data_IF_742854520106
#
_entry.id   IF_742854520106
#
_cell.length_a   1.000
_cell.length_b   1.000
_cell.length_c   1.000
_cell.angle_alpha   90.00
_cell.angle_beta   90.00
_cell.angle_gamma   90.00
#
_symmetry.space_group_name_H-M   'P 1'
#
loop_
_entity.id
_entity.type
_entity.pdbx_description
1 polymer ?
#
# COMPACT_ATOMS: atom_id res chain seq x y z
N UNK A 1 22.18 7.02 -29.62
CA UNK A 1 22.61 8.32 -29.07
C UNK A 1 21.31 8.75 -27.51
N UNK A 2 22.44 9.31 -26.44
CA UNK A 2 21.61 9.53 -25.28
C UNK A 2 20.95 10.65 -25.48
N UNK A 3 19.22 10.81 -25.00
CA UNK A 3 18.86 12.06 -25.07
C UNK A 3 19.86 13.47 -24.29
N UNK A 4 19.58 14.43 -24.43
CA UNK A 4 20.19 15.59 -23.68
C UNK A 4 18.77 16.03 -22.42
N UNK A 5 19.28 16.32 -21.66
CA UNK A 5 17.71 16.44 -20.51
C UNK A 5 16.92 17.46 -20.53
N UNK A 6 17.04 18.29 -21.59
CA UNK A 6 16.22 19.52 -22.08
C UNK A 6 15.19 18.84 -23.22
N UNK A 7 15.92 17.87 -24.17
CA UNK A 7 15.24 17.34 -25.15
C UNK A 7 14.69 16.12 -24.43
N UNK A 8 14.63 15.76 -23.65
CA UNK A 8 13.90 14.26 -22.86
C UNK A 8 12.79 15.09 -22.07
N UNK A 9 12.96 16.35 -21.46
CA UNK A 9 12.08 17.14 -20.34
C UNK A 9 10.77 17.52 -22.01
N UNK A 10 11.13 18.08 -22.52
CA UNK A 10 10.09 18.72 -23.19
C UNK A 10 9.31 17.41 -24.30
N UNK A 11 10.11 16.64 -24.42
CA UNK A 11 9.01 15.53 -25.41
C UNK A 11 8.00 15.01 -24.19
N UNK A 12 8.50 14.90 -22.56
CA UNK A 12 7.69 14.10 -21.79
C UNK A 12 6.44 15.10 -21.80
N UNK A 13 7.00 16.26 -21.41
CA UNK A 13 5.97 17.38 -21.25
C UNK A 13 4.74 17.65 -22.66
N UNK A 14 5.31 17.61 -23.58
CA UNK A 14 4.74 17.67 -25.02
C UNK A 14 3.48 16.49 -25.20
N UNK A 15 3.62 15.17 -24.66
CA UNK A 15 3.38 13.66 -24.47
C UNK A 15 2.12 14.22 -23.58
N UNK A 16 2.66 14.40 -22.20
CA UNK A 16 1.48 14.82 -20.94
C UNK A 16 0.63 16.00 -21.24
N UNK A 17 0.47 16.95 -22.48
CA UNK A 17 -0.49 17.83 -22.58
C UNK A 17 -1.21 17.30 -23.23
N UNK A 18 -1.08 16.21 -24.15
CA UNK A 18 -1.96 15.18 -25.53
C UNK A 18 -2.57 13.95 -24.73
N UNK A 19 -1.90 13.49 -24.19
CA UNK A 19 -2.35 12.31 -23.77
C UNK A 19 -2.37 11.55 -22.53
N UNK A 20 -1.78 12.91 -21.26
CA UNK A 20 -1.52 12.50 -20.07
C UNK A 20 -2.70 12.02 -19.18
N UNK A 21 -3.29 11.94 -17.80
CA UNK A 21 -4.19 11.66 -17.04
C UNK A 21 -4.16 13.50 -16.01
N UNK A 22 -5.11 13.80 -16.37
CA UNK A 22 -5.40 15.18 -15.67
C UNK A 22 -6.83 15.17 -14.92
N UNK A 23 -7.49 14.27 -14.73
CA UNK A 23 -8.81 14.15 -14.25
C UNK A 23 -8.92 13.30 -12.95
N UNK A 24 -8.36 12.91 -11.98
CA UNK A 24 -8.41 12.09 -11.62
C UNK A 24 -8.52 12.88 -10.06
N UNK A 25 -8.89 12.35 -9.13
CA UNK A 25 -9.80 12.84 -8.31
C UNK A 25 -8.50 14.23 -7.23
N UNK A 26 -7.38 13.64 -7.26
CA UNK A 26 -6.28 14.12 -6.59
C UNK A 26 -5.28 15.03 -7.01
N UNK A 27 -6.34 15.48 -8.66
CA UNK A 27 -5.62 16.24 -9.38
C UNK A 27 -6.31 17.55 -9.17
N UNK A 28 -7.79 17.27 -8.94
CA UNK A 28 -8.62 18.22 -9.25
C UNK A 28 -8.46 19.34 -7.83
N UNK A 29 -8.13 20.53 -7.73
CA UNK A 29 -7.58 21.42 -6.74
C UNK A 29 -6.69 20.99 -5.97
N UNK A 30 -5.90 20.48 -6.06
CA UNK A 30 -4.50 20.07 -5.45
C UNK A 30 -4.11 20.60 -4.02
N UNK A 31 -4.03 20.59 -3.13
CA UNK A 31 -3.36 20.17 -1.71
C UNK A 31 -2.47 19.31 -1.31
N UNK A 32 -1.24 20.05 -0.62
CA UNK A 32 -0.26 18.99 0.06
C UNK A 32 -0.81 17.84 0.47
N UNK A 33 -2.05 18.19 1.24
CA UNK A 33 -2.72 16.88 2.31
C UNK A 33 -3.35 15.56 1.09
N UNK A 34 -4.09 16.29 -0.19
CA UNK A 34 -4.89 15.51 -1.01
C UNK A 34 -3.51 15.01 -1.87
N UNK A 35 -2.66 15.04 -1.95
CA UNK A 35 -1.77 15.03 -3.16
C UNK A 35 -0.88 13.75 -1.92
N UNK A 36 -0.71 14.00 -1.09
CA UNK A 36 0.24 12.84 -0.32
C UNK A 36 -1.00 12.19 -0.02
N UNK A 37 -2.24 12.20 0.68
CA UNK A 37 -2.95 11.20 0.94
C UNK A 37 -2.86 10.10 -0.76
N UNK A 38 -3.20 10.11 -1.66
CA UNK A 38 -3.48 9.53 -2.98
C UNK A 38 -1.64 9.32 -3.13
N UNK A 39 -0.43 9.77 -2.79
CA UNK A 39 0.72 9.03 -3.18
C UNK A 39 0.76 8.06 -2.02
N UNK A 40 0.51 7.96 -0.78
CA UNK A 40 0.51 6.57 0.06
C UNK A 40 -0.48 5.92 -0.21
N UNK A 41 -1.41 6.18 -0.84
CA UNK A 41 -2.57 5.21 -1.26
C UNK A 41 -1.71 4.08 -2.71
N UNK A 42 -1.42 5.12 -3.39
CA UNK A 42 -0.53 4.57 -4.74
C UNK A 42 0.59 3.78 -3.89
N UNK A 43 1.18 3.92 -3.33
CA UNK A 43 2.31 2.95 -3.13
C UNK A 43 1.96 1.73 -2.67
N UNK A 44 2.25 0.51 -4.19
CA UNK A 44 2.65 -0.61 -4.71
C UNK A 44 0.66 -1.15 -4.94
N UNK A 45 -0.34 -0.05 -5.15
CA UNK A 45 -1.55 -0.26 -5.77
C UNK A 45 -1.94 0.63 -6.95
N UNK A 46 -3.12 -0.15 -7.75
CA UNK A 46 -3.47 0.28 -8.83
C UNK A 46 -4.22 1.64 -8.65
N UNK A 47 -4.40 2.47 -9.82
CA UNK A 47 -4.91 3.61 -9.59
C UNK A 47 -6.68 3.06 -9.20
N UNK A 48 -6.84 2.15 -10.23
CA UNK A 48 -8.51 2.25 -10.20
C UNK A 48 -9.02 1.38 -8.88
N UNK A 49 -8.32 0.79 -8.09
CA UNK A 49 -8.20 0.52 -6.68
C UNK A 49 -8.45 1.79 -5.65
N UNK A 50 -7.50 2.45 -6.37
CA UNK A 50 -7.42 3.68 -5.04
C UNK A 50 -8.71 4.68 -5.12
N UNK A 51 -8.91 5.06 -6.17
CA UNK A 51 -9.68 6.20 -6.90
C UNK A 51 -10.78 6.01 -5.58
N UNK A 52 -11.47 4.85 -5.58
CA UNK A 52 -12.81 4.52 -4.73
C UNK A 52 -12.60 5.06 -2.88
N UNK A 53 -11.15 4.72 -2.74
CA UNK A 53 -11.21 4.61 -1.20
C UNK A 53 -10.59 6.31 -0.96
N UNK A 54 -9.78 6.30 -1.57
CA UNK A 54 -9.85 8.38 -2.22
C UNK A 54 -10.89 8.98 -1.76
N UNK A 55 -11.76 8.92 -2.40
CA UNK A 55 -13.28 9.65 -2.71
C UNK A 55 -13.81 9.73 -1.10
N UNK A 56 -13.47 8.33 -0.43
CA UNK A 56 -14.34 8.06 0.71
C UNK A 56 -13.06 8.53 1.99
N UNK A 57 -12.08 8.21 1.69
CA UNK A 57 -10.90 9.13 2.87
C UNK A 57 -11.32 10.61 2.46
N UNK A 58 -11.62 11.09 1.59
CA UNK A 58 -11.74 12.74 1.17
C UNK A 58 -12.83 13.13 1.93
N UNK A 59 -13.94 11.91 2.03
CA UNK A 59 -15.35 12.95 2.62
C UNK A 59 -15.03 12.47 4.16
N UNK A 60 -14.70 11.76 4.78
CA UNK A 60 -14.70 11.73 5.96
C UNK A 60 -13.71 11.98 6.81
N UNK A 61 -12.53 12.87 5.80
CA UNK A 61 -11.57 12.86 6.58
C UNK A 61 -11.44 14.23 5.43
N UNK A 62 -11.90 15.42 5.64
CA UNK A 62 -11.64 16.30 4.20
C UNK A 62 -10.43 17.23 4.48
N UNK A 63 -9.62 17.18 5.76
CA UNK A 63 -8.57 17.68 6.48
C UNK A 63 -7.80 16.91 7.11
N UNK A 64 -6.25 17.59 7.29
CA UNK A 64 -5.33 16.52 7.84
C UNK A 64 -5.56 16.77 9.33
N UNK A 65 -6.27 17.77 9.69
CA UNK A 65 -6.61 17.68 11.40
C UNK A 65 -7.68 16.72 11.55
N UNK A 66 -8.74 16.56 10.27
CA UNK A 66 -9.69 15.91 10.64
C UNK A 66 -9.14 14.13 10.94
N UNK A 67 -8.48 13.98 9.93
CA UNK A 67 -7.68 12.85 9.89
C UNK A 67 -6.86 12.38 10.87
N UNK A 68 -6.16 13.62 11.97
CA UNK A 68 -5.06 13.38 12.86
C UNK A 68 -6.12 13.31 14.26
N UNK A 69 -7.30 13.70 14.20
CA UNK A 69 -7.79 13.44 15.18
C UNK A 69 -9.34 12.16 15.46
N UNK A 70 -8.84 11.48 14.17
CA UNK A 70 -10.14 10.34 13.69
C UNK A 70 -9.44 8.91 14.95
N UNK A 71 -10.07 8.25 15.33
CA UNK A 71 -9.83 6.84 16.33
C UNK A 71 -9.04 6.03 15.06
N UNK A 72 -8.09 5.36 15.23
CA UNK A 72 -6.85 4.78 14.40
C UNK A 72 -7.91 3.74 13.81
N UNK A 73 -8.63 3.08 14.61
CA UNK A 73 -9.73 1.95 14.05
C UNK A 73 -10.09 2.68 13.22
N UNK A 74 -10.92 3.64 13.34
CA UNK A 74 -11.42 4.10 12.04
C UNK A 74 -11.33 4.27 10.86
N UNK A 75 -9.98 4.80 11.14
CA UNK A 75 -8.42 4.74 9.82
C UNK A 75 -8.27 3.58 9.11
N UNK A 76 -8.30 2.80 9.98
CA UNK A 76 -7.38 1.09 10.08
C UNK A 76 -9.02 0.87 8.88
N UNK A 77 -9.88 0.89 9.72
CA UNK A 77 -11.36 0.44 9.02
C UNK A 77 -11.60 0.83 7.42
N UNK A 78 -11.41 2.23 7.20
CA UNK A 78 -11.79 2.45 5.78
C UNK A 78 -10.85 2.53 4.85
N UNK A 79 -9.03 2.06 5.84
CA UNK A 79 -8.42 1.27 4.79
C UNK A 79 -8.28 -0.35 4.45
N UNK A 80 -9.37 -0.77 5.07
CA UNK A 80 -9.57 -2.35 5.11
C UNK A 80 -9.48 -2.65 3.27
N UNK A 81 -8.53 -3.66 2.89
CA UNK A 81 -8.65 -3.75 1.59
C UNK A 81 -7.98 -3.18 0.79
N UNK A 82 -7.07 -2.39 1.14
CA UNK A 82 -6.05 -1.34 0.37
C UNK A 82 -4.67 -2.10 1.12
N UNK A 83 -4.53 -3.08 1.46
CA UNK A 83 -3.29 -3.58 1.94
C UNK A 83 -2.31 -3.19 2.51
N UNK A 84 -1.35 -3.89 3.26
CA UNK A 84 -0.28 -2.74 3.62
C UNK A 84 -0.12 -1.62 4.20
N UNK A 85 -1.11 -2.24 5.66
CA UNK A 85 -1.59 -1.31 6.85
C UNK A 85 -0.51 -0.41 6.96
N UNK A 86 0.52 -0.78 7.22
CA UNK A 86 1.48 0.06 7.87
C UNK A 86 1.63 0.95 7.31
N UNK A 87 0.87 1.34 5.56
CA UNK A 87 0.83 2.78 5.28
C UNK A 87 -0.10 3.65 6.11
N UNK A 88 -1.17 3.07 6.55
CA UNK A 88 -2.37 3.65 7.46
C UNK A 88 -1.96 4.32 8.26
N UNK A 89 -1.17 3.40 9.24
CA UNK A 89 -0.67 3.94 10.28
C UNK A 89 0.52 4.67 10.63
N UNK A 90 1.42 4.67 9.41
CA UNK A 90 2.10 5.92 9.70
C UNK A 90 1.08 6.91 8.76
N UNK A 91 1.06 6.93 8.18
CA UNK A 91 -0.62 8.25 7.18
C UNK A 91 -0.62 8.80 8.68
N UNK A 92 -1.78 8.54 9.17
CA UNK A 92 -2.40 8.42 10.83
C UNK A 92 -1.29 8.73 11.74
N UNK A 93 0.04 8.47 12.06
CA UNK A 93 1.07 9.22 12.81
C UNK A 93 1.79 10.29 12.43
N UNK A 94 1.91 10.50 11.06
CA UNK A 94 2.11 11.78 10.94
C UNK A 94 0.96 12.64 10.17
N UNK A 95 -0.15 12.24 10.25
CA UNK A 95 -1.40 13.50 10.57
C UNK A 95 -1.44 14.47 12.08
N UNK A 96 -0.97 13.04 13.20
CA UNK A 96 -1.03 13.80 13.96
C UNK A 96 0.29 14.98 14.52
N UNK A 97 1.58 14.29 13.95
CA UNK A 97 2.59 15.31 13.32
C UNK A 97 2.39 16.35 13.47
N UNK A 98 1.82 16.40 11.34
CA UNK A 98 1.24 17.59 10.90
C UNK A 98 0.27 18.56 11.76
N UNK A 99 -0.86 18.12 12.95
CA UNK A 99 -1.43 18.72 13.31
C UNK A 99 -0.67 19.39 14.76
N UNK A 100 0.00 18.83 15.15
CA UNK A 100 1.02 19.04 16.55
C UNK A 100 2.09 20.04 16.56
N UNK A 101 2.80 19.49 15.32
CA UNK A 101 4.37 20.53 15.19
C UNK A 101 3.89 21.40 14.81
N UNK A 102 3.21 21.30 13.19
CA UNK A 102 3.18 22.25 12.45
C UNK A 102 1.70 23.24 12.57
N UNK A 103 1.03 23.11 13.08
CA UNK A 103 -0.39 23.97 13.30
C UNK A 103 -1.75 23.46 12.41
N UNK A 104 -1.49 22.38 12.00
CA UNK A 104 -2.72 21.64 11.03
C UNK A 104 -1.86 21.95 9.41
N UNK A 105 -0.92 22.61 9.10
CA UNK A 105 -0.65 23.13 8.30
C UNK A 105 0.30 22.26 7.77
N UNK A 106 -0.07 21.18 6.78
CA UNK A 106 1.27 20.19 6.06
C UNK A 106 2.56 21.06 5.75
N UNK A 107 3.60 20.78 6.31
CA UNK A 107 5.03 21.41 6.04
C UNK A 107 5.10 21.35 4.32
N UNK A 108 6.12 22.24 4.23
CA UNK A 108 6.58 22.98 2.72
C UNK A 108 8.19 22.57 2.18
N UNK A 109 8.63 22.20 3.42
CA UNK A 109 10.21 21.82 3.34
C UNK A 109 10.40 20.73 2.83
N UNK A 110 11.45 20.42 2.18
CA UNK A 110 11.85 19.02 1.74
C UNK A 110 11.98 18.01 3.16
N UNK A 111 12.50 18.80 3.97
CA UNK A 111 13.43 18.11 5.33
C UNK A 111 12.27 17.72 6.18
N UNK A 112 11.51 18.44 6.24
CA UNK A 112 10.47 18.52 6.90
C UNK A 112 9.06 17.33 6.27
N UNK A 113 8.90 17.56 5.14
CA UNK A 113 8.12 16.39 4.54
C UNK A 113 8.69 15.23 4.72
N UNK A 114 10.25 15.20 4.75
CA UNK A 114 10.66 13.48 4.34
C UNK A 114 11.03 12.89 6.04
N UNK A 115 10.52 14.23 7.13
CA UNK A 115 10.59 13.55 8.08
C UNK A 115 8.97 12.90 8.95
N UNK A 116 7.87 13.12 7.80
CA UNK A 116 6.93 12.51 8.47
C UNK A 116 6.98 10.85 7.81
N UNK A 117 6.28 10.07 9.17
CA UNK A 117 6.09 8.50 9.35
C UNK A 117 5.64 8.13 7.80
N UNK A 118 6.16 7.34 6.95
CA UNK A 118 5.97 6.68 5.99
C UNK A 118 6.39 7.22 4.78
N UNK A 119 6.81 8.57 4.74
CA UNK A 119 7.48 9.37 3.28
C UNK A 119 9.00 9.50 3.59
N UNK A 120 9.36 9.17 2.19
CA UNK A 120 10.59 8.56 2.10
C UNK A 120 10.85 9.80 0.70
N UNK A 121 12.15 9.79 0.55
CA UNK A 121 12.45 10.72 -0.35
C UNK A 121 11.81 10.90 -1.67
N UNK A 122 11.66 10.10 -2.54
CA UNK A 122 10.12 10.03 -3.48
C UNK A 122 8.88 10.56 -3.07
N UNK A 123 8.57 10.20 -2.06
CA UNK A 123 7.15 10.85 -1.76
C UNK A 123 7.30 11.88 -1.41
N UNK A 124 8.55 12.56 -0.50
CA UNK A 124 8.62 13.69 -0.05
C UNK A 124 8.88 15.30 -1.74
N UNK A 125 9.28 14.64 -2.66
CA UNK A 125 9.42 15.38 -4.03
C UNK A 125 8.62 14.89 -4.51
N UNK A 126 7.35 13.47 -4.67
CA UNK A 126 6.35 14.02 -5.62
C UNK A 126 5.25 14.57 -4.66
N UNK A 127 5.19 15.08 -3.67
CA UNK A 127 3.99 15.90 -2.47
C UNK A 127 4.06 17.52 -3.42
N UNK A 128 5.62 17.86 -3.02
CA UNK A 128 5.91 19.17 -2.98
C UNK A 128 5.71 19.45 -4.44
N UNK A 129 6.42 18.56 -5.75
CA UNK A 129 6.39 19.24 -6.62
C UNK A 129 4.68 19.25 -7.50
N UNK A 130 4.24 17.83 -6.93
CA UNK A 130 2.80 18.03 -7.68
C UNK A 130 2.12 18.89 -7.09
N UNK A 131 1.87 19.12 -6.07
CA UNK A 131 1.08 20.23 -5.29
C UNK A 131 1.28 21.85 -4.46
N UNK A 132 3.23 22.01 -5.08
CA UNK A 132 3.19 23.53 -4.77
C UNK A 132 4.25 23.52 -6.37
N UNK A 133 4.68 23.13 -7.16
CA UNK A 133 5.56 22.93 -8.28
C UNK A 133 6.97 23.14 -7.33
N UNK A 134 7.40 22.72 -6.38
CA UNK A 134 8.73 22.66 -6.45
C UNK A 134 9.67 21.60 -7.10
N UNK A 135 10.64 22.48 -6.97
CA UNK A 135 11.89 21.23 -8.50
C UNK A 135 12.60 20.35 -7.65
N UNK A 136 11.47 19.14 -7.28
CA UNK A 136 11.94 18.07 -6.67
C UNK A 136 11.80 17.08 -7.91
N UNK A 137 13.08 16.04 -7.95
CA UNK A 137 12.91 14.77 -8.36
C UNK A 137 11.72 13.46 -7.69
N UNK A 138 11.44 12.78 -8.48
CA UNK A 138 11.21 11.46 -8.12
C UNK A 138 11.85 10.65 -8.43
N UNK A 139 11.89 8.88 -7.94
CA UNK A 139 12.27 7.76 -8.49
C UNK A 139 10.94 6.98 -8.11
N UNK A 140 9.78 6.39 -8.45
CA UNK A 140 9.11 5.68 -8.02
C UNK A 140 9.05 4.54 -9.09
N UNK A 141 8.80 3.29 -8.96
CA UNK A 141 8.50 1.80 -9.43
C UNK A 141 7.78 2.03 -11.18
N UNK A 142 7.77 3.09 -11.08
CA UNK A 142 7.82 3.48 -12.78
C UNK A 142 8.43 4.44 -13.50
N UNK A 143 9.16 5.48 -13.00
CA UNK A 143 10.03 6.21 -13.32
C UNK A 143 11.68 5.46 -13.18
N UNK A 144 12.04 4.65 -12.36
CA UNK A 144 13.02 3.76 -12.46
C UNK A 144 12.98 2.68 -13.20
N UNK A 145 11.68 2.33 -14.06
CA UNK A 145 11.95 1.47 -15.26
C UNK A 145 12.21 2.29 -16.64
N UNK A 146 11.43 3.47 -16.88
CA UNK A 146 11.54 3.81 -17.64
C UNK A 146 13.17 4.64 -17.85
N UNK A 147 13.53 5.34 -16.63
CA UNK A 147 14.81 5.68 -16.56
C UNK A 147 16.04 4.26 -17.14
N UNK A 148 15.73 3.24 -16.22
CA UNK A 148 16.16 2.11 -16.49
C UNK A 148 16.88 1.56 -18.49
N UNK A 149 15.08 1.64 -18.44
CA UNK A 149 15.07 1.50 -20.00
C UNK A 149 16.37 2.07 -21.42
N UNK A 150 15.47 4.01 -20.70
CA UNK A 150 15.73 4.49 -21.67
C UNK A 150 17.61 5.14 -22.06
N UNK A 151 17.96 5.00 -20.53
CA UNK A 151 19.38 5.12 -20.53
C UNK A 151 20.15 3.72 -20.16
N UNK A 152 19.72 2.65 -20.94
CA UNK A 152 20.39 1.17 -20.23
C UNK A 152 21.10 1.12 -19.09
N UNK A 153 20.54 1.47 -17.91
CA UNK A 153 21.03 1.44 -16.35
C UNK A 153 20.79 -0.11 -16.19
N UNK A 154 21.85 -0.83 -16.25
CA UNK A 154 21.75 -2.23 -16.03
C UNK A 154 22.09 -2.36 -14.55
N UNK A 155 21.47 -3.47 -14.06
CA UNK A 155 21.49 -3.69 -12.81
C UNK A 155 19.97 -3.97 -11.62
N UNK A 156 20.02 -4.62 -10.29
CA UNK A 156 18.78 -4.24 -9.59
C UNK A 156 18.48 -3.37 -9.00
N UNK A 157 17.55 -2.47 -9.23
CA UNK A 157 17.42 -0.91 -8.37
C UNK A 157 17.29 -1.35 -6.75
N UNK A 158 17.72 -1.90 -6.12
CA UNK A 158 17.98 -2.19 -5.14
C UNK A 158 19.19 -2.32 -4.58
N UNK A 159 20.04 -2.64 -5.59
CA UNK A 159 21.58 -2.25 -5.17
C UNK A 159 22.37 -0.79 -4.79
N UNK A 160 22.42 -0.05 -4.08
CA UNK A 160 22.88 1.12 -3.62
C UNK A 160 23.34 2.24 -5.20
N UNK A 161 24.58 1.62 -5.50
CA UNK A 161 25.13 1.76 -6.88
C UNK A 161 24.49 2.00 -8.01
N UNK A 162 23.04 1.23 -8.14
CA UNK A 162 22.49 1.03 -9.26
C UNK A 162 21.02 2.22 -9.09
N UNK A 163 20.59 2.13 -7.71
CA UNK A 163 19.93 3.30 -6.79
C UNK A 163 20.49 4.44 -7.23
N UNK A 164 21.58 4.86 -7.03
CA UNK A 164 22.00 6.07 -6.87
C UNK A 164 22.32 6.58 -8.66
N UNK A 165 22.81 6.18 -9.45
CA UNK A 165 22.69 6.07 -10.42
C UNK A 165 21.44 6.45 -11.22
N UNK A 166 20.17 5.84 -10.68
CA UNK A 166 18.99 6.33 -11.35
C UNK A 166 18.49 7.48 -10.82
N UNK A 167 18.85 7.88 -9.50
CA UNK A 167 18.45 9.51 -8.79
C UNK A 167 19.34 10.39 -9.93
N UNK A 168 20.17 10.91 -9.61
CA UNK A 168 21.35 11.15 -10.96
C UNK A 168 20.86 11.29 -12.08
N UNK A 169 20.35 10.71 -12.75
CA UNK A 169 19.64 10.61 -13.97
C UNK A 169 18.24 11.84 -14.16
N UNK A 170 17.32 11.39 -12.45
CA UNK A 170 16.11 11.64 -12.37
C UNK A 170 16.31 12.61 -12.26
N UNK A 171 17.34 13.41 -11.64
CA UNK A 171 17.85 15.04 -11.22
C UNK A 171 18.03 15.89 -12.40
N UNK A 172 18.95 15.55 -13.57
CA UNK A 172 19.50 15.38 -14.30
C UNK A 172 18.23 15.87 -15.39
N UNK A 173 17.29 14.98 -15.33
CA UNK A 173 16.03 15.34 -16.47
C UNK A 173 14.85 16.01 -15.73
N UNK A 174 14.58 16.15 -14.56
CA UNK A 174 14.20 16.48 -14.30
C UNK A 174 13.40 18.28 -14.35
N UNK A 175 13.22 18.94 -14.96
CA UNK A 175 13.11 20.77 -15.55
C UNK A 175 12.29 21.21 -14.10
N UNK A 176 13.14 22.37 -13.79
CA UNK A 176 12.52 23.30 -13.11
C UNK A 176 10.89 23.71 -12.88
N UNK A 177 11.06 24.16 -14.17
CA UNK A 177 9.69 25.16 -15.04
C UNK A 177 8.64 23.62 -15.63
N UNK A 178 7.40 23.87 -14.87
CA UNK A 178 6.08 22.76 -15.45
C UNK A 178 6.73 20.95 -14.68
N UNK A 179 7.45 21.25 -13.30
CA UNK A 179 8.02 19.91 -12.70
C UNK A 179 6.55 19.17 -12.07
N UNK A 180 5.39 19.77 -12.00
CA UNK A 180 4.12 19.30 -11.87
C UNK A 180 3.76 18.23 -12.51
N UNK A 181 3.69 18.88 -14.21
CA UNK A 181 3.69 17.91 -15.10
C UNK A 181 4.61 16.83 -15.48
N UNK A 182 5.81 17.51 -15.51
CA UNK A 182 6.74 16.40 -15.61
C UNK A 182 7.05 14.90 -14.55
N UNK A 183 6.83 15.47 -13.53
CA UNK A 183 6.28 14.06 -12.57
C UNK A 183 5.40 13.48 -12.34
N UNK A 184 4.19 13.99 -12.66
CA UNK A 184 3.39 13.14 -13.00
C UNK A 184 3.42 12.27 -14.76
N UNK A 185 4.11 12.95 -15.63
CA UNK A 185 4.00 12.24 -16.88
C UNK A 185 4.81 11.06 -17.01
N UNK A 186 6.20 11.28 -15.86
CA UNK A 186 6.94 10.05 -15.76
C UNK A 186 6.20 9.46 -15.17
N UNK A 187 5.42 9.15 -14.23
CA UNK A 187 4.50 8.03 -13.33
C UNK A 187 3.48 7.85 -14.33
N UNK A 188 2.76 8.33 -15.24
CA UNK A 188 1.78 8.11 -16.41
C UNK A 188 2.14 7.32 -17.50
N UNK A 189 3.45 7.40 -18.20
CA UNK A 189 4.37 6.98 -18.83
C UNK A 189 4.75 5.78 -18.69
N UNK A 190 5.00 5.21 -17.25
CA UNK A 190 6.13 4.29 -16.69
C UNK A 190 4.34 3.31 -16.66
N UNK A 191 3.17 4.13 -16.44
CA UNK A 191 1.96 2.82 -15.91
C UNK A 191 1.29 2.60 -17.20
N UNK A 192 1.20 3.48 -18.17
CA UNK A 192 0.04 3.37 -19.08
C UNK A 192 1.54 2.46 -20.89
N UNK A 193 2.19 3.55 -20.77
CA UNK A 193 3.38 2.72 -22.07
C UNK A 193 4.09 2.52 -21.92
N UNK A 194 5.12 2.59 -21.25
CA UNK A 194 6.64 2.36 -20.57
C UNK A 194 6.36 0.94 -19.23
N UNK A 195 5.43 -0.05 -19.91
CA UNK A 195 4.48 -0.67 -19.08
C UNK A 195 5.59 -1.93 -18.61
N UNK A 196 5.33 -2.93 -17.93
CA UNK A 196 6.61 -4.16 -16.85
C UNK A 196 6.83 -4.84 -17.92
N UNK A 197 5.16 -5.33 -18.77
CA UNK A 197 5.62 -6.63 -20.11
C UNK A 197 4.71 -6.12 -20.84
N UNK A 198 5.78 -6.05 -21.99
CA UNK A 198 4.94 -5.70 -23.53
C UNK A 198 5.12 -4.11 -23.64
N UNK A 199 5.89 -2.89 -23.32
CA UNK A 199 5.72 -2.16 -23.64
C UNK A 199 5.39 -1.19 -24.65
N UNK A 200 4.83 -0.09 -25.08
CA UNK A 200 4.09 0.51 -26.15
C UNK A 200 5.02 1.18 -26.95
N UNK A 201 6.20 0.22 -27.03
CA UNK A 201 7.43 1.24 -27.69
C UNK A 201 7.28 2.68 -28.74
N UNK A 202 6.58 2.43 -29.74
CA UNK A 202 5.94 3.11 -30.85
C UNK A 202 5.05 4.06 -30.28
N UNK A 203 4.63 4.13 -29.27
CA UNK A 203 3.36 5.28 -28.87
C UNK A 203 4.31 5.86 -27.65
N UNK A 204 5.70 5.49 -27.65
CA UNK A 204 6.45 6.42 -26.55
C UNK A 204 7.32 7.64 -26.71
N UNK A 205 7.04 8.46 -26.20
CA UNK A 205 7.60 9.77 -26.91
C UNK A 205 9.15 9.63 -26.76
N UNK A 206 9.51 8.89 -26.13
CA UNK A 206 11.21 8.64 -25.85
C UNK A 206 11.64 7.72 -27.02
N UNK A 207 10.83 7.07 -27.94
CA UNK A 207 11.20 6.12 -28.03
C UNK A 207 12.51 6.44 -29.42
N UNK A 208 12.87 7.56 -30.26
CA UNK A 208 13.71 7.94 -31.02
C UNK A 208 15.08 8.19 -29.75
N UNK A 209 15.41 8.46 -28.76
CA UNK A 209 16.54 8.15 -27.93
C UNK A 209 16.54 7.01 -26.62
N UNK A 210 15.19 6.06 -26.41
CA UNK A 210 15.47 5.10 -25.50
C UNK A 210 16.31 3.83 -26.36
N UNK A 211 17.26 3.73 -25.31
CA UNK A 211 18.44 2.84 -25.81
C UNK A 211 18.25 1.32 -25.85
N UNK A 212 17.40 1.22 -24.51
CA UNK A 212 16.49 -0.45 -24.69
C UNK A 212 15.91 -0.69 -25.65
N UNK A 213 15.05 0.43 -26.33
CA UNK A 213 13.92 0.14 -27.81
C UNK A 213 15.02 -0.13 -28.74
N UNK A 214 15.83 0.75 -28.80
CA UNK A 214 16.79 0.51 -30.23
C UNK A 214 17.60 -0.64 -30.43
N UNK A 215 17.79 -1.20 -28.87
CA UNK A 215 18.49 -2.39 -29.01
C UNK A 215 16.92 -3.74 -28.66
N UNK A 216 15.79 -3.61 -28.59
CA UNK A 216 15.07 -4.52 -28.14
C UNK A 216 15.50 -4.99 -27.13
N UNK A 217 15.97 -4.38 -26.21
CA UNK A 217 16.42 -5.39 -24.79
C UNK A 217 15.82 -4.59 -23.76
N UNK A 218 14.44 -4.09 -23.70
CA UNK A 218 13.50 -3.59 -22.63
C UNK A 218 13.22 -4.67 -21.10
N UNK A 219 13.36 -6.14 -22.12
CA UNK A 219 13.15 -6.98 -20.47
C UNK A 219 14.13 -7.14 -19.67
N UNK A 220 15.61 -6.53 -20.42
CA UNK A 220 16.69 -6.81 -19.32
C UNK A 220 16.67 -5.61 -18.30
N UNK A 221 15.67 -4.28 -18.48
CA UNK A 221 16.12 -3.16 -17.70
C UNK A 221 14.20 -3.00 -17.25
N UNK A 222 14.44 -2.56 -15.54
CA UNK A 222 15.70 -2.96 -14.55
C UNK A 222 15.97 -4.01 -14.68
N UNK A 223 17.28 -4.78 -13.54
CA UNK A 223 17.93 -6.11 -13.39
C UNK A 223 16.88 -6.44 -12.60
N UNK A 224 16.88 -7.67 -12.24
CA UNK A 224 16.00 -8.47 -11.39
C UNK A 224 15.83 -8.49 -10.45
N UNK A 225 15.57 -8.13 -8.96
CA UNK A 225 15.89 -8.52 -7.60
C UNK A 225 16.57 -10.21 -7.70
N UNK A 226 17.65 -10.26 -7.06
CA UNK A 226 18.04 -11.46 -6.82
C UNK A 226 17.19 -12.69 -6.39
N UNK A 227 16.37 -13.75 -7.04
CA UNK A 227 15.53 -14.68 -6.53
C UNK A 227 16.32 -15.14 -4.97
N UNK A 228 15.27 -15.19 -4.22
CA UNK A 228 14.92 -15.40 -2.75
C UNK A 228 14.11 -17.09 -2.73
N UNK A 229 14.60 -17.73 -1.62
CA UNK A 229 13.49 -18.93 -1.90
C UNK A 229 12.37 -18.24 -0.38
N UNK A 230 11.02 -17.88 -1.05
CA UNK A 230 10.21 -17.44 -0.07
C UNK A 230 9.35 -18.68 0.68
N UNK A 231 9.99 -18.28 2.27
CA UNK A 231 9.88 -19.18 2.71
C UNK A 231 8.26 -19.61 3.65
N UNK A 232 7.86 -20.52 3.40
CA UNK A 232 6.19 -20.87 4.04
C UNK A 232 6.19 -21.11 5.26
N UNK A 233 4.92 -20.40 5.90
CA UNK A 233 4.71 -20.87 7.48
C UNK A 233 3.16 -21.18 7.45
N UNK A 234 2.76 -22.14 8.54
CA UNK A 234 1.58 -22.48 9.17
C UNK A 234 0.66 -21.86 10.16
N UNK A 235 -0.50 -21.57 10.04
CA UNK A 235 -1.13 -20.80 11.41
C UNK A 235 -2.09 -21.17 10.95
N UNK A 236 -2.96 -21.48 12.37
CA UNK A 236 -3.95 -21.98 12.64
C UNK A 236 -5.16 -20.94 13.17
N UNK A 237 -6.25 -20.95 12.48
CA UNK A 237 -6.83 -19.37 12.75
C UNK A 237 -8.63 -19.87 13.66
N UNK A 238 -8.30 -19.79 14.80
CA UNK A 238 -9.68 -20.02 15.76
C UNK A 238 -10.58 -19.09 15.54
N UNK A 239 -11.62 -19.50 14.97
CA UNK A 239 -13.15 -18.96 14.40
C UNK A 239 -14.22 -19.45 15.51
N UNK A 240 -14.11 -18.90 16.91
CA UNK A 240 -15.08 -18.80 17.68
C UNK A 240 -16.09 -17.84 17.24
N UNK A 241 -17.19 -18.71 17.05
CA UNK A 241 -18.76 -18.59 17.04
C UNK A 241 -19.47 -18.29 18.12
N UNK A 242 -20.62 -17.31 18.33
CA UNK A 242 -21.83 -17.42 18.87
C UNK A 242 -23.06 -16.98 18.29
N UNK A 243 -23.82 -17.31 17.89
CA UNK A 243 -24.89 -17.26 17.28
C UNK A 243 -24.69 -16.59 15.63
N UNK A 244 -24.73 -15.05 15.67
CA UNK A 244 -24.10 -14.25 14.58
C UNK A 244 -23.25 -13.50 14.88
N UNK A 245 -22.19 -13.91 15.77
CA UNK A 245 -20.80 -13.05 16.72
C UNK A 245 -19.72 -14.25 16.41
N UNK A 246 -18.79 -13.31 16.15
CA UNK A 246 -17.40 -13.92 16.20
C UNK A 246 -16.07 -12.98 16.80
N UNK A 247 -15.55 -14.06 17.70
CA UNK A 247 -14.30 -13.82 18.11
C UNK A 247 -12.85 -13.35 17.75
N UNK A 248 -12.74 -11.95 17.88
CA UNK A 248 -11.80 -11.48 17.41
C UNK A 248 -11.04 -10.72 18.40
N UNK A 249 -9.79 -10.91 18.15
CA UNK A 249 -8.59 -10.11 18.47
C UNK A 249 -8.16 -8.73 18.39
N UNK A 250 -7.34 -7.99 18.86
CA UNK A 250 -6.74 -6.97 17.85
C UNK A 250 -5.43 -7.79 18.24
N UNK A 251 -4.27 -7.20 17.10
CA UNK A 251 -2.93 -7.69 17.17
C UNK A 251 -2.27 -6.82 17.28
N UNK A 252 -0.97 -6.99 18.27
CA UNK A 252 0.09 -5.58 18.42
C UNK A 252 0.19 -4.67 17.60
N UNK A 253 0.54 -3.85 18.26
CA UNK A 253 0.81 -2.85 16.81
C UNK A 253 1.91 -2.87 16.18
N UNK A 254 2.97 -3.59 16.30
CA UNK A 254 3.90 -4.04 15.48
C UNK A 254 4.01 -5.58 15.30
N UNK A 255 4.41 -5.51 14.06
CA UNK A 255 4.99 -7.04 13.51
C UNK A 255 3.24 -7.51 12.01
N UNK A 256 2.90 -8.47 11.98
CA UNK A 256 1.96 -8.91 10.88
C UNK A 256 0.90 -8.81 11.42
N UNK A 257 0.12 -7.71 10.76
CA UNK A 257 -1.32 -7.09 10.61
C UNK A 257 -1.20 -6.48 11.78
N UNK A 258 -0.41 -5.39 12.27
CA UNK A 258 -0.05 -5.03 13.61
C UNK A 258 -1.38 -3.80 13.87
N UNK A 259 -2.03 -3.55 14.71
CA UNK A 259 -3.35 -2.90 15.02
C UNK A 259 -4.27 -3.76 14.55
N UNK A 260 -4.49 -4.44 13.68
CA UNK A 260 -5.58 -4.79 13.04
C UNK A 260 -6.15 -6.33 13.77
N UNK A 261 -8.17 -6.77 13.60
CA UNK A 261 -8.45 -7.43 14.63
C UNK A 261 -7.91 -8.60 13.33
N UNK A 262 -7.78 -9.85 14.33
CA UNK A 262 -8.15 -10.77 14.29
C UNK A 262 -8.41 -12.01 14.21
N UNK A 263 -8.68 -13.61 14.10
CA UNK A 263 -9.05 -14.52 14.67
C UNK A 263 -7.63 -14.88 15.52
N UNK A 264 -7.55 -15.57 17.07
CA UNK A 264 -6.74 -16.37 17.52
C UNK A 264 -5.86 -16.86 16.52
N UNK A 265 -4.64 -16.60 16.59
CA UNK A 265 -3.67 -17.61 15.74
C UNK A 265 -2.21 -18.54 16.80
N UNK A 266 -2.45 -19.62 16.38
CA UNK A 266 -1.99 -20.23 16.71
C UNK A 266 -0.55 -21.71 15.83
N UNK A 267 0.28 -21.64 16.28
CA UNK A 267 1.66 -22.63 15.10
C UNK A 267 1.23 -24.07 15.29
N UNK A 268 0.12 -24.80 15.62
CA UNK A 268 -0.78 -25.96 15.32
C UNK A 268 -1.65 -26.18 16.09
N UNK A 269 -2.24 -27.19 15.84
CA UNK A 269 -3.81 -28.05 16.69
C UNK A 269 -3.00 -27.86 18.32
N UNK A 270 -2.56 -28.71 18.73
CA UNK A 270 -2.10 -28.69 19.92
C UNK A 270 -2.04 -27.24 21.28
N UNK A 271 -1.34 -26.31 20.61
CA UNK A 271 -0.86 -25.29 21.42
C UNK A 271 -2.78 -24.48 20.91
N UNK A 272 -3.22 -24.54 19.92
CA UNK A 272 -4.84 -24.27 19.90
C UNK A 272 -5.58 -24.79 21.14
N UNK A 273 -5.45 -26.09 21.27
CA UNK A 273 -6.21 -26.75 22.26
C UNK A 273 -5.97 -26.90 23.23
N UNK A 274 -4.86 -26.64 24.19
CA UNK A 274 -4.48 -26.11 25.16
C UNK A 274 -4.58 -24.57 25.68
N UNK A 275 -4.65 -23.84 24.73
CA UNK A 275 -5.31 -22.47 24.58
C UNK A 275 -6.41 -22.44 25.14
N UNK A 276 -7.62 -23.23 24.28
CA UNK A 276 -9.05 -23.64 24.90
C UNK A 276 -9.36 -24.35 25.90
N UNK A 277 -8.10 -25.21 26.55
CA UNK A 277 -8.36 -25.48 27.63
C UNK A 277 -8.27 -24.75 29.31
N UNK A 278 -7.21 -23.90 29.16
CA UNK A 278 -6.60 -22.70 29.67
C UNK A 278 -7.58 -22.36 30.34
N UNK A 279 -8.69 -21.77 28.66
CA UNK A 279 -9.82 -20.95 29.49
C UNK A 279 -11.04 -21.76 29.40
N UNK A 280 -11.22 -23.23 30.07
CA UNK A 280 -12.28 -24.27 30.68
C UNK A 280 -13.13 -24.10 29.16
N UNK A 281 -12.70 -24.14 27.76
CA UNK A 281 -13.40 -23.80 26.52
C UNK A 281 -13.84 -25.31 26.25
N UNK A 282 -14.95 -25.78 26.34
CA UNK A 282 -14.99 -27.46 25.40
C UNK A 282 -14.43 -27.43 23.94
N UNK A 283 -13.64 -28.16 23.58
CA UNK A 283 -13.33 -28.41 21.76
C UNK A 283 -14.26 -29.52 21.09
N UNK A 284 -14.69 -29.81 21.94
CA UNK A 284 -16.07 -31.06 21.22
C UNK A 284 -16.64 -30.65 19.65
N UNK A 285 -16.92 -29.89 19.41
CA UNK A 285 -17.76 -29.90 18.07
C UNK A 285 -16.29 -28.55 17.07
N UNK A 286 -15.00 -28.59 17.62
CA UNK A 286 -13.97 -28.17 16.76
C UNK A 286 -13.68 -28.98 15.64
N UNK A 287 -14.21 -28.35 14.41
CA UNK A 287 -14.04 -28.74 13.36
C UNK A 287 -13.10 -27.62 12.44
N UNK A 288 -12.38 -28.26 11.33
CA UNK A 288 -10.80 -27.72 10.35
C UNK A 288 -12.08 -27.29 9.13
N UNK A 289 -12.03 -26.04 8.49
CA UNK A 289 -12.63 -25.44 7.31
C UNK A 289 -11.79 -25.55 5.98
N UNK A 290 -11.92 -25.91 4.73
CA UNK A 290 -10.75 -25.59 4.00
C UNK A 290 -9.48 -24.71 3.99
N UNK A 291 -8.12 -25.26 3.93
CA UNK A 291 -7.33 -24.57 4.53
C UNK A 291 -6.85 -23.48 2.83
N UNK A 292 -6.58 -22.43 3.04
CA UNK A 292 -6.20 -21.70 2.12
C UNK A 292 -4.85 -20.83 1.99
N UNK A 293 -4.29 -20.76 0.89
CA UNK A 293 -2.74 -19.86 1.37
C UNK A 293 -2.90 -18.38 0.76
N UNK A 294 -2.01 -17.73 1.72
CA UNK A 294 -2.17 -16.19 2.14
C UNK A 294 -0.67 -15.74 1.47
N UNK A 295 -0.59 -15.24 0.54
CA UNK A 295 0.45 -14.96 -0.02
C UNK A 295 1.22 -13.30 0.26
N UNK A 296 2.11 -13.27 0.79
CA UNK A 296 2.89 -11.90 1.10
C UNK A 296 4.21 -12.07 0.22
N UNK A 297 5.08 -10.92 0.47
CA UNK A 297 5.68 -10.58 -0.81
C UNK A 297 7.08 -10.85 0.11
N UNK A 298 7.10 -11.52 1.54
CA UNK A 298 8.41 -11.94 1.74
C UNK A 298 8.05 -13.68 2.31
N UNK A 299 7.22 -13.90 2.35
CA UNK A 299 6.80 -15.49 2.92
C UNK A 299 5.19 -15.63 2.51
N UNK A 300 4.95 -17.00 2.48
CA UNK A 300 3.74 -17.97 2.33
C UNK A 300 3.57 -17.64 3.67
N UNK A 301 1.60 -17.67 3.94
CA UNK A 301 1.12 -17.75 5.02
C UNK A 301 -0.09 -19.49 4.61
N UNK A 302 0.27 -20.38 5.07
CA UNK A 302 -0.97 -21.28 4.77
C UNK A 302 -2.15 -21.44 6.43
N UNK A 303 -3.25 -20.93 5.89
CA UNK A 303 -3.97 -20.89 6.89
C UNK A 303 -4.62 -21.98 6.79
N UNK A 304 -5.04 -22.69 8.27
CA UNK A 304 -6.09 -23.70 8.66
C UNK A 304 -6.84 -23.36 9.46
N UNK A 305 -7.86 -23.19 9.24
CA UNK A 305 -9.19 -22.13 10.10
C UNK A 305 -9.75 -23.45 10.58
N UNK A 306 -10.19 -23.04 12.13
CA UNK A 306 -10.45 -24.21 13.06
C UNK A 306 -11.56 -23.40 13.56
N UNK A 307 -12.94 -24.07 13.27
CA UNK A 307 -14.32 -23.61 13.54
C UNK A 307 -14.67 -24.18 14.56
N UNK A 308 -15.25 -23.14 15.75
CA UNK A 308 -15.68 -23.65 17.27
C UNK A 308 -16.98 -22.77 17.24
N UNK A 309 -18.48 -23.85 17.48
CA UNK A 309 -19.59 -22.97 17.71
C UNK A 309 -19.63 -22.84 19.23
N UNK A 310 -19.57 -21.99 20.40
CA UNK A 310 -19.42 -21.85 21.87
C UNK A 310 -21.11 -21.61 22.22
N UNK A 311 -21.16 -21.96 23.29
CA UNK A 311 -22.90 -21.61 24.06
C UNK A 311 -22.61 -20.20 25.01
N UNK A 312 -21.86 -19.35 25.06
CA UNK A 312 -21.45 -18.15 25.63
C UNK A 312 -20.04 -16.93 25.72
N UNK A 313 -20.59 -15.82 24.90
CA UNK A 313 -19.43 -14.67 24.53
C UNK A 313 -18.83 -14.38 26.02
N UNK A 314 -18.78 -14.60 26.79
CA UNK A 314 -18.34 -14.31 28.74
C UNK A 314 -17.13 -15.25 28.01
N UNK A 315 -16.87 -16.11 27.65
CA UNK A 315 -15.04 -16.87 28.60
C UNK A 315 -14.37 -16.57 27.92
N UNK A 316 -14.31 -15.24 27.17
CA UNK A 316 -12.88 -15.03 26.35
C UNK A 316 -12.87 -12.95 26.58
N UNK A 317 -13.72 -12.00 27.16
CA UNK A 317 -14.27 -11.16 27.75
C UNK A 317 -13.06 -10.22 28.24
N UNK A 318 -12.08 -11.09 29.43
CA UNK A 318 -11.00 -10.19 29.81
C UNK A 318 -9.70 -10.36 29.40
N UNK A 319 -10.01 -10.59 28.32
CA UNK A 319 -8.57 -10.56 27.35
C UNK A 319 -8.45 -9.44 26.60
N UNK A 320 -7.84 -7.69 26.99
CA UNK A 320 -7.26 -6.94 26.49
C UNK A 320 -7.93 -6.14 25.16
N UNK A 321 -7.42 -5.94 24.28
CA UNK A 321 -8.16 -5.31 23.40
C UNK A 321 -9.10 -6.41 22.34
N UNK A 322 -10.10 -6.95 23.00
CA UNK A 322 -11.16 -8.22 21.72
C UNK A 322 -12.66 -7.80 21.73
N UNK A 323 -13.21 -8.44 20.63
CA UNK A 323 -14.40 -7.94 20.65
C UNK A 323 -14.94 -9.08 20.04
N UNK A 324 -16.36 -9.23 19.86
CA UNK A 324 -17.19 -10.30 19.58
C UNK A 324 -17.78 -9.43 18.11
N UNK A 325 -17.54 -9.72 17.22
CA UNK A 325 -17.82 -8.98 15.85
C UNK A 325 -19.23 -9.29 15.15
N UNK A 326 -20.01 -8.83 15.56
CA UNK A 326 -21.25 -9.28 14.68
C UNK A 326 -21.58 -9.40 13.12
N UNK A 327 -21.73 -10.05 12.65
CA UNK A 327 -21.99 -10.75 10.89
C UNK A 327 -23.20 -9.66 10.42
N UNK A 328 -24.05 -9.86 11.33
CA UNK A 328 -25.17 -8.61 10.59
C UNK A 328 -25.05 -7.20 11.14
N UNK A 329 -24.49 -7.07 12.01
CA UNK A 329 -24.17 -5.53 12.16
C UNK A 329 -22.90 -5.21 12.77
N UNK A 330 -21.68 -5.44 11.38
CA UNK A 330 -20.45 -5.22 11.78
C UNK A 330 -20.03 -4.10 12.52
N UNK A 331 -19.38 -4.38 13.21
CA UNK A 331 -18.75 -3.07 13.79
C UNK A 331 -17.16 -2.20 12.59
N UNK A 332 -17.09 -1.32 12.89
CA UNK A 332 -16.21 -0.24 12.06
C UNK A 332 -14.52 -0.68 12.33
N UNK A 333 -14.51 -1.45 12.51
CA UNK A 333 -12.52 -1.83 12.63
C UNK A 333 -12.07 -1.98 11.24
N UNK A 334 -10.44 -2.22 11.59
CA UNK A 334 -9.58 -2.12 10.49
C UNK A 334 -9.01 -4.65 10.65
N UNK A 335 -9.61 -5.30 9.44
CA UNK A 335 -9.65 -6.02 9.28
C UNK A 335 -8.35 -6.55 8.43
N UNK A 336 -7.56 -7.31 8.74
CA UNK A 336 -6.55 -8.09 7.97
C UNK A 336 -7.50 -8.86 6.50
N UNK A 337 -7.30 -8.64 5.14
CA UNK A 337 -7.72 -9.58 4.01
C UNK A 337 -8.30 -11.34 4.28
N UNK A 338 -7.65 -11.95 4.81
CA UNK A 338 -7.53 -13.53 4.97
C UNK A 338 -8.89 -13.45 6.37
N UNK A 339 -9.03 -12.34 7.37
CA UNK A 339 -10.02 -12.64 8.09
C UNK A 339 -11.62 -11.99 7.66
N UNK A 340 -11.25 -11.02 6.61
CA UNK A 340 -12.39 -10.27 6.29
C UNK A 340 -13.27 -12.05 5.57
N UNK A 341 -12.29 -12.36 4.51
CA UNK A 341 -13.17 -13.55 3.67
C UNK A 341 -13.12 -14.22 4.12
N UNK A 342 -12.59 -14.89 5.91
CA UNK A 342 -13.11 -16.14 6.46
C UNK A 342 -14.63 -15.43 6.96
N UNK A 343 -14.83 -14.10 7.21
CA UNK A 343 -16.24 -13.44 8.22
C UNK A 343 -17.01 -13.57 6.93
N UNK A 344 -17.04 -13.69 5.65
CA UNK A 344 -18.01 -13.41 4.83
C UNK A 344 -18.43 -14.86 4.50
N UNK A 345 -17.11 -15.76 4.81
CA UNK A 345 -17.71 -17.75 4.49
C UNK A 345 -18.32 -17.69 5.86
N UNK A 346 -18.42 -17.45 6.68
CA UNK A 346 -18.97 -17.25 7.83
C UNK A 346 -20.83 -17.02 7.88
N UNK A 347 -20.74 -15.67 7.11
CA UNK A 347 -22.02 -15.21 6.57
C UNK A 347 -23.07 -15.39 6.11
N UNK A 348 -21.75 -16.69 5.00
CA UNK A 348 -22.52 -17.13 3.90
C UNK A 348 -23.27 -18.48 4.03
N UNK A 349 -23.05 -19.05 5.55
CA UNK A 349 -23.13 -20.12 6.22
C UNK A 349 -23.27 -21.00 5.27
N UNK A 350 -21.56 -20.86 4.76
CA UNK A 350 -21.15 -22.13 3.92
C UNK A 350 -20.03 -23.08 4.48
N UNK A 351 -20.24 -24.16 4.86
CA UNK A 351 -19.01 -24.94 5.13
C UNK A 351 -18.62 -25.25 4.02
N UNK A 352 -17.62 -25.50 3.43
CA UNK A 352 -16.48 -26.18 2.84
C UNK A 352 -15.25 -26.91 4.06
#
# INVERSE_FOLDING_TARGET
MTFLAAQFSAQVLDWYDKYGRKTLPWQIAKTPYKVWLSEVMLQQTQVTTVIPYFERFMARFPTVVDLANAPLDEVLHLWTGLGYYARARNLHKAAQQVATQHGGIFPQSFEEVAALPGVGRSTAGAILSLSLGQHYPILDGNVKRVLARCYAVSGWPGKKEVEKRLWDISEEVTPAQGVERFNQAMMDLGAMVCTRSKPKCELCPLSNGCVAYANHSWAEYPGKKPKQTIPERTGYFLLMQHGDEVFLSQRPPVGLWGGLFCFPQFADEAELREWLAQRQIKADNLTQLTAFRHTFSHFHLDIVPMWLTVHSSGACMDEGNALWYNLAQPPSVGLAAPVERLLQQLKAGTPV
#
